data_IF_324204413308
#
_entry.id   IF_324204413308
#
_cell.length_a   1.000
_cell.length_b   1.000
_cell.length_c   1.000
_cell.angle_alpha   90.00
_cell.angle_beta   90.00
_cell.angle_gamma   90.00
#
_symmetry.space_group_name_H-M   'P 1'
#
loop_
_entity.id
_entity.type
_entity.pdbx_description
1 polymer ?
#
# COMPACT_ATOMS: atom_id res chain seq x y z
N UNK A 1 -2.03 32.36 -17.96
CA UNK A 1 -3.72 32.24 -17.10
C UNK A 1 -3.40 30.75 -16.54
N UNK A 2 -3.61 30.39 -15.39
CA UNK A 2 -3.57 28.54 -14.60
C UNK A 2 -4.95 28.45 -15.93
N UNK A 3 -5.22 27.47 -16.22
CA UNK A 3 -6.23 26.99 -16.58
C UNK A 3 -6.87 25.63 -16.08
N UNK A 4 -8.39 25.39 -15.66
CA UNK A 4 -8.57 24.32 -15.24
C UNK A 4 -8.11 23.19 -15.86
N UNK A 5 -7.62 22.15 -15.11
CA UNK A 5 -7.56 21.02 -15.62
C UNK A 5 -8.70 19.75 -14.80
N UNK A 6 -8.93 18.78 -15.33
CA UNK A 6 -9.31 17.36 -14.91
C UNK A 6 -8.70 16.58 -15.02
N UNK A 7 -8.25 16.12 -13.36
CA UNK A 7 -7.97 14.91 -12.88
C UNK A 7 -8.36 13.87 -12.28
N UNK A 8 -8.68 12.44 -12.05
CA UNK A 8 -8.73 11.25 -12.07
C UNK A 8 -8.41 10.92 -10.82
N UNK A 9 -9.37 10.38 -9.91
CA UNK A 9 -8.19 10.05 -8.50
C UNK A 9 -8.12 8.73 -8.63
N UNK A 10 -6.80 7.58 -8.71
CA UNK A 10 -6.78 6.30 -9.03
C UNK A 10 -6.43 5.34 -7.50
N UNK A 11 -6.46 5.90 -6.86
CA UNK A 11 -5.83 5.53 -5.19
C UNK A 11 -4.89 5.39 -4.80
N UNK A 12 -4.17 4.54 -4.01
CA UNK A 12 -3.06 5.10 -4.00
C UNK A 12 -1.80 4.12 -4.70
N UNK A 13 -0.47 4.03 -4.58
CA UNK A 13 0.32 3.18 -5.60
C UNK A 13 1.69 3.03 -4.38
N UNK A 14 3.05 1.79 -4.37
CA UNK A 14 3.78 2.22 -4.10
C UNK A 14 4.75 3.05 -5.21
N UNK A 15 5.65 3.66 -4.27
CA UNK A 15 6.78 4.22 -4.36
C UNK A 15 7.79 3.16 -4.77
N UNK A 16 8.47 3.91 -4.78
CA UNK A 16 10.19 2.71 -5.61
C UNK A 16 10.57 2.41 -4.07
N UNK A 17 10.44 2.78 -3.12
CA UNK A 17 10.54 2.42 -1.84
C UNK A 17 9.33 2.09 -0.74
N UNK A 18 8.33 1.39 -1.63
CA UNK A 18 7.30 0.97 -0.56
C UNK A 18 6.55 2.02 -0.30
N UNK A 19 6.48 3.13 -0.23
CA UNK A 19 5.61 4.08 0.41
C UNK A 19 4.58 3.89 -0.38
N UNK A 20 3.48 4.28 0.80
CA UNK A 20 2.08 4.48 -0.55
C UNK A 20 2.34 6.15 -0.52
N UNK A 21 1.86 6.20 -1.66
CA UNK A 21 2.18 7.46 -2.84
C UNK A 21 0.16 7.48 -2.96
N UNK A 22 -0.09 8.75 -3.23
CA UNK A 22 -1.42 8.84 -4.11
C UNK A 22 -1.59 8.98 -5.48
N UNK A 23 -1.47 8.35 -6.11
CA UNK A 23 -1.99 8.64 -7.81
C UNK A 23 -3.13 9.55 -8.15
N UNK A 24 -2.81 10.23 -9.29
CA UNK A 24 -4.26 11.35 -9.49
C UNK A 24 -3.57 10.72 -11.54
N UNK A 25 -4.62 11.32 -12.15
CA UNK A 25 -4.26 11.14 -13.47
C UNK A 25 -5.31 12.40 -14.39
N UNK A 26 -4.15 12.33 -15.66
CA UNK A 26 -5.16 13.76 -16.36
C UNK A 26 -6.02 12.53 -17.52
N UNK A 27 -5.65 11.73 -17.56
CA UNK A 27 -5.75 10.59 -18.93
C UNK A 27 -6.04 9.33 -18.06
N UNK A 28 -6.42 7.88 -18.28
CA UNK A 28 -5.87 6.65 -18.22
C UNK A 28 -4.79 6.32 -18.25
N UNK A 29 -3.43 7.13 -19.24
CA UNK A 29 -2.38 6.89 -19.42
C UNK A 29 -1.15 8.05 -18.32
N UNK A 30 -1.86 9.34 -18.13
CA UNK A 30 -0.77 10.37 -17.77
C UNK A 30 -1.15 10.02 -15.97
N UNK A 31 -0.32 9.35 -15.57
CA UNK A 31 -0.43 9.45 -13.62
C UNK A 31 0.55 10.63 -13.16
N UNK A 32 0.30 11.50 -11.94
CA UNK A 32 0.54 12.29 -11.54
C UNK A 32 0.24 11.84 -10.17
N UNK A 33 1.42 12.28 -9.33
CA UNK A 33 1.54 12.30 -7.85
C UNK A 33 1.50 13.25 -7.50
N UNK A 34 0.28 13.65 -5.95
CA UNK A 34 0.24 14.65 -5.34
C UNK A 34 -0.51 14.15 -3.87
N UNK A 35 -0.56 14.85 -2.81
CA UNK A 35 -1.07 14.77 -1.48
C UNK A 35 -2.88 14.31 -2.01
N UNK A 36 -3.03 13.08 -0.78
CA UNK A 36 -4.48 13.43 -1.24
C UNK A 36 -5.66 14.53 -0.58
N UNK A 37 -6.67 14.27 -1.15
CA UNK A 37 -7.61 15.26 -0.24
C UNK A 37 -8.74 14.35 0.54
N UNK A 38 -9.21 15.16 1.12
CA UNK A 38 -10.20 14.27 2.05
C UNK A 38 -10.83 14.23 1.10
N UNK A 39 -11.87 13.20 1.51
CA UNK A 39 -13.09 13.04 0.88
C UNK A 39 -12.30 12.01 -0.41
N UNK A 40 -11.40 11.93 -1.32
CA UNK A 40 -11.48 11.66 -2.37
C UNK A 40 -11.44 10.30 -2.73
N UNK A 41 -12.53 9.67 -3.59
CA UNK A 41 -13.13 8.46 -4.02
C UNK A 41 -12.50 8.31 -5.19
N UNK A 42 -12.06 6.67 -5.39
CA UNK A 42 -11.14 6.11 -6.66
C UNK A 42 -12.18 6.26 -7.91
N UNK A 43 -11.90 6.56 -8.34
CA UNK A 43 -12.71 7.03 -10.15
C UNK A 43 -12.84 8.19 -9.69
N UNK A 44 -13.57 9.06 -8.89
CA UNK A 44 -13.56 10.36 -8.86
C UNK A 44 -12.90 11.44 -10.17
N UNK A 45 -13.69 12.30 -10.24
CA UNK A 45 -13.27 13.03 -11.06
C UNK A 45 -13.29 14.46 -10.52
N UNK A 46 -12.26 15.48 -10.71
CA UNK A 46 -11.69 16.90 -9.84
C UNK A 46 -11.38 17.48 -10.69
N UNK A 47 -11.73 19.15 -10.98
CA UNK A 47 -10.88 19.96 -11.00
C UNK A 47 -9.90 21.00 -10.58
N UNK A 48 -9.08 20.67 -11.34
CA UNK A 48 -7.67 21.93 -10.71
C UNK A 48 -7.18 22.92 -11.38
N UNK A 49 -6.74 24.06 -11.11
CA UNK A 49 -6.00 25.01 -11.54
C UNK A 49 -4.54 24.75 -11.97
N UNK A 50 -4.82 24.48 -13.22
CA UNK A 50 -2.78 23.79 -13.27
C UNK A 50 -2.34 24.50 -15.17
N UNK A 51 -1.08 23.60 -15.93
CA UNK A 51 -1.01 23.78 -16.70
C UNK A 51 -0.33 22.75 -17.68
N UNK A 52 -0.23 22.32 -18.26
CA UNK A 52 -0.08 21.08 -19.19
C UNK A 52 1.37 21.56 -20.48
N UNK A 53 1.97 21.59 -19.82
CA UNK A 53 3.52 21.80 -20.97
C UNK A 53 4.12 20.24 -21.47
N UNK A 54 3.58 20.28 -23.03
CA UNK A 54 4.04 19.18 -23.38
C UNK A 54 4.09 17.59 -22.25
N UNK A 55 5.30 17.28 -21.26
CA UNK A 55 5.02 16.02 -20.61
C UNK A 55 5.13 16.21 -19.45
N UNK A 56 5.34 18.15 -19.11
CA UNK A 56 4.97 18.28 -17.68
C UNK A 56 3.34 18.84 -17.06
N UNK A 57 3.22 18.01 -15.93
CA UNK A 57 2.13 18.90 -15.42
C UNK A 57 2.04 19.62 -14.58
N UNK A 58 2.14 20.76 -14.14
CA UNK A 58 1.55 21.79 -13.13
C UNK A 58 0.72 21.53 -12.38
N UNK A 59 0.31 21.39 -10.99
CA UNK A 59 -0.83 21.49 -10.50
C UNK A 59 -0.97 22.99 -9.10
N UNK A 60 -1.71 23.42 -9.10
CA UNK A 60 -2.25 24.16 -7.24
C UNK A 60 -2.32 23.32 -6.64
N UNK A 61 -2.72 22.42 -5.88
CA UNK A 61 -3.24 21.51 -4.57
C UNK A 61 -4.18 22.26 -3.91
N UNK A 62 -4.16 23.28 -3.67
CA UNK A 62 -5.72 24.31 -3.49
C UNK A 62 -6.36 24.38 -3.83
N UNK A 63 -6.44 24.63 -5.35
CA UNK A 63 -7.75 24.69 -6.12
C UNK A 63 -8.55 23.61 -6.88
N UNK A 64 -7.88 22.22 -6.19
CA UNK A 64 -8.96 21.09 -6.46
C UNK A 64 -9.67 20.88 -6.01
N UNK A 65 -10.80 20.92 -7.00
CA UNK A 65 -12.52 20.59 -6.22
C UNK A 65 -12.95 19.39 -6.73
N UNK A 66 -14.01 18.19 -5.96
CA UNK A 66 -14.50 17.59 -6.93
C UNK A 66 -15.61 17.68 -8.00
N UNK A 67 -15.64 17.14 -8.98
CA UNK A 67 -16.76 18.03 -10.34
C UNK A 67 -17.76 17.34 -10.12
N UNK A 68 -18.26 16.69 -9.29
CA UNK A 68 -19.49 15.60 -9.00
C UNK A 68 -19.90 14.58 -9.50
N UNK A 69 -18.51 13.91 -10.34
CA UNK A 69 -18.85 12.89 -11.80
C UNK A 69 -17.66 11.61 -11.33
N UNK A 70 -18.14 10.77 -11.65
CA UNK A 70 -16.79 9.43 -12.04
C UNK A 70 -16.53 9.51 -13.43
N UNK A 71 -15.34 8.64 -13.19
CA UNK A 71 -14.76 8.34 -14.48
C UNK A 71 -15.72 7.30 -15.18
N UNK A 72 -15.85 7.02 -16.37
CA UNK A 72 -16.78 6.61 -17.14
C UNK A 72 -16.99 4.85 -17.59
N UNK A 73 -15.21 4.75 -17.19
CA UNK A 73 -14.95 3.36 -17.47
C UNK A 73 -15.05 2.41 -15.97
N UNK A 74 -16.27 1.75 -15.59
CA UNK A 74 -16.06 1.07 -14.24
C UNK A 74 -15.29 -0.08 -14.63
N UNK A 75 -14.58 -1.19 -15.52
CA UNK A 75 -13.81 -1.68 -15.57
C UNK A 75 -12.59 -0.89 -14.86
N UNK A 76 -11.87 -0.02 -15.28
CA UNK A 76 -10.78 0.90 -15.24
C UNK A 76 -10.55 1.08 -13.42
N UNK A 77 -12.35 1.54 -12.95
CA UNK A 77 -12.23 2.18 -11.81
C UNK A 77 -12.01 0.69 -11.02
N UNK A 78 -12.37 -0.48 -11.04
CA UNK A 78 -12.47 -1.31 -10.45
C UNK A 78 -10.69 -2.43 -10.30
N UNK A 79 -10.03 -1.52 -11.58
CA UNK A 79 -8.71 -1.94 -11.48
C UNK A 79 -8.07 -1.25 -10.55
N UNK A 80 -8.42 -0.05 -10.78
CA UNK A 80 -7.81 0.89 -9.53
C UNK A 80 -7.88 0.61 -8.00
N UNK A 81 -9.27 0.20 -7.64
CA UNK A 81 -9.72 -0.06 -6.53
C UNK A 81 -8.65 -1.71 -6.12
N UNK A 82 -8.61 -2.53 -6.74
CA UNK A 82 -7.63 -3.62 -6.54
C UNK A 82 -6.48 -3.39 -6.27
N UNK A 83 -5.69 -1.87 -7.15
CA UNK A 83 -4.14 -1.52 -6.65
C UNK A 83 -4.24 -0.57 -5.28
N UNK A 84 -5.12 -0.18 -4.83
CA UNK A 84 -5.40 0.35 -3.74
C UNK A 84 -5.39 -0.39 -2.80
N UNK A 85 -6.59 -1.59 -2.99
CA UNK A 85 -6.09 -2.91 -2.08
C UNK A 85 -5.14 -3.51 -1.81
N UNK A 86 -4.46 -3.58 -2.30
CA UNK A 86 -3.31 -4.80 -2.64
C UNK A 86 -2.09 -3.39 -1.98
N UNK A 87 -2.34 -1.99 -2.17
CA UNK A 87 -1.24 -1.04 -1.87
C UNK A 87 -1.79 -1.28 0.02
N UNK A 88 -2.73 -1.22 0.46
CA UNK A 88 -3.05 -1.33 1.65
C UNK A 88 -2.55 -2.48 2.46
N UNK A 89 -2.51 -3.61 1.65
CA UNK A 89 -2.30 -4.65 2.31
C UNK A 89 -1.00 -4.68 3.10
N UNK A 90 -0.10 -4.17 1.50
CA UNK A 90 1.29 -4.40 2.09
C UNK A 90 1.57 -3.49 2.85
N UNK A 91 1.36 -2.41 3.16
CA UNK A 91 1.61 -0.99 3.80
C UNK A 91 1.17 -1.50 5.57
N UNK A 92 0.16 -2.07 5.78
CA UNK A 92 -0.76 -2.87 6.76
C UNK A 92 0.18 -3.86 7.23
N UNK A 93 1.21 -4.89 6.51
CA UNK A 93 1.71 -6.09 6.98
C UNK A 93 3.31 -5.22 7.21
N UNK A 94 3.82 -4.53 6.60
CA UNK A 94 4.98 -3.53 6.78
C UNK A 94 4.77 -2.79 8.26
N UNK A 95 3.83 -2.10 8.60
CA UNK A 95 3.27 -1.73 9.90
C UNK A 95 3.48 -2.67 10.77
N UNK A 96 2.65 -3.69 10.84
CA UNK A 96 2.62 -5.00 11.88
C UNK A 96 3.95 -5.28 12.31
N UNK A 97 5.06 -5.54 10.61
CA UNK A 97 6.04 -6.06 11.07
C UNK A 97 7.06 -4.90 12.14
N UNK A 98 6.92 -3.78 11.89
CA UNK A 98 7.56 -2.45 12.60
C UNK A 98 7.19 -2.93 14.11
N UNK A 99 5.85 -2.51 14.25
CA UNK A 99 5.19 -3.18 15.14
C UNK A 99 6.09 -3.90 16.09
N UNK A 100 5.96 -5.18 15.82
CA UNK A 100 6.55 -7.13 16.14
C UNK A 100 7.96 -6.73 15.92
N UNK A 101 8.73 -6.37 15.07
CA UNK A 101 10.30 -6.22 15.32
C UNK A 101 10.54 -5.26 16.51
N UNK A 102 9.85 -4.28 17.21
CA UNK A 102 9.97 -3.50 18.15
C UNK A 102 9.90 -4.08 19.39
N UNK A 103 9.03 -5.79 19.50
CA UNK A 103 8.66 -6.17 20.90
C UNK A 103 9.78 -6.82 21.14
N UNK A 104 10.58 -6.77 22.51
CA UNK A 104 11.69 -7.36 22.94
C UNK A 104 11.07 -8.57 23.41
N UNK A 105 9.50 -8.67 23.84
CA UNK A 105 8.98 -9.69 24.01
C UNK A 105 8.81 -11.29 23.28
N UNK A 106 9.03 -10.58 21.91
CA UNK A 106 8.84 -11.71 20.45
C UNK A 106 10.78 -11.99 20.92
N UNK A 107 11.72 -11.41 21.29
CA UNK A 107 12.78 -12.17 21.09
C UNK A 107 12.92 -13.17 22.52
N UNK A 108 12.59 -12.27 23.77
CA UNK A 108 12.45 -12.91 24.71
C UNK A 108 11.53 -14.72 24.49
N UNK A 109 10.73 -14.36 24.45
CA UNK A 109 9.73 -15.63 23.83
C UNK A 109 10.53 -16.30 22.83
N UNK A 110 11.41 -16.24 21.94
CA UNK A 110 12.03 -16.94 20.68
C UNK A 110 13.04 -17.71 21.26
N UNK A 111 13.44 -17.04 22.60
CA UNK A 111 15.04 -17.75 23.15
C UNK A 111 15.21 -19.36 23.89
N UNK A 112 14.15 -19.62 24.31
CA UNK A 112 13.91 -20.96 24.71
C UNK A 112 14.34 -21.85 23.57
N UNK A 113 13.40 -21.30 22.04
CA UNK A 113 13.26 -21.96 20.80
C UNK A 113 14.75 -22.30 20.30
N UNK A 114 15.17 -20.80 20.42
CA UNK A 114 16.43 -20.55 19.54
C UNK A 114 17.23 -21.37 20.33
N UNK A 115 17.38 -21.54 21.31
CA UNK A 115 18.24 -22.51 22.41
C UNK A 115 18.15 -24.02 22.33
N UNK A 116 16.86 -24.33 22.13
CA UNK A 116 16.96 -25.76 21.26
C UNK A 116 17.21 -25.86 19.99
N UNK A 117 17.20 -25.10 19.08
CA UNK A 117 17.57 -24.88 16.98
C UNK A 117 19.05 -25.06 17.58
N UNK A 118 20.08 -24.56 18.40
CA UNK A 118 21.27 -24.29 18.60
C UNK A 118 21.95 -25.43 19.10
N UNK A 119 21.21 -26.79 19.78
CA UNK A 119 21.50 -27.95 19.84
C UNK A 119 21.80 -28.86 18.97
N UNK A 120 20.56 -28.97 17.90
CA UNK A 120 20.49 -29.48 16.71
C UNK A 120 21.77 -29.92 16.28
N UNK A 121 21.81 -30.99 15.29
CA UNK A 121 23.51 -31.41 14.69
C UNK A 121 23.72 -31.41 13.72
N UNK A 122 22.43 -31.46 13.09
CA UNK A 122 22.27 -31.05 11.57
C UNK A 122 21.65 -30.11 10.91
N UNK A 123 21.37 -29.40 9.85
CA UNK A 123 20.50 -28.71 9.28
C UNK A 123 19.65 -29.02 8.94
N UNK A 124 19.26 -30.16 8.72
CA UNK A 124 18.34 -31.03 8.29
C UNK A 124 16.87 -31.23 9.70
N UNK A 125 17.45 -31.49 10.86
CA UNK A 125 17.56 -31.29 12.08
C UNK A 125 16.64 -30.09 12.48
N UNK A 126 17.22 -28.79 12.48
CA UNK A 126 17.27 -27.90 12.71
C UNK A 126 15.98 -27.17 11.52
N UNK A 127 16.02 -27.49 10.68
CA UNK A 127 14.42 -27.02 9.58
C UNK A 127 12.97 -28.02 9.77
N UNK A 128 13.32 -29.10 10.27
CA UNK A 128 12.48 -29.95 10.41
C UNK A 128 11.89 -29.59 12.16
N UNK A 129 12.66 -29.20 12.93
CA UNK A 129 12.06 -28.54 14.15
C UNK A 129 11.48 -26.99 13.88
N UNK A 130 11.99 -26.32 12.94
CA UNK A 130 11.43 -25.10 12.85
C UNK A 130 9.65 -25.19 11.97
N UNK A 131 9.76 -26.35 10.82
CA UNK A 131 8.34 -26.56 10.45
C UNK A 131 7.36 -27.16 11.55
N UNK A 132 8.11 -27.62 12.78
CA UNK A 132 6.97 -28.24 13.41
C UNK A 132 6.32 -27.19 14.19
N UNK A 133 7.32 -26.05 14.42
CA UNK A 133 7.09 -25.24 15.49
C UNK A 133 5.91 -24.18 14.32
N UNK A 134 6.12 -23.52 13.16
CA UNK A 134 5.59 -22.87 12.34
C UNK A 134 3.82 -23.77 12.29
N UNK A 135 4.07 -24.73 12.00
CA UNK A 135 2.84 -25.68 11.53
C UNK A 135 1.90 -25.42 13.07
N UNK A 136 2.08 -25.73 14.45
CA UNK A 136 1.67 -25.50 15.52
C UNK A 136 1.16 -24.32 16.28
N UNK A 137 2.10 -22.85 15.32
CA UNK A 137 1.70 -21.69 15.81
C UNK A 137 0.45 -21.04 15.01
N UNK A 138 0.89 -21.75 13.49
CA UNK A 138 -0.37 -21.49 12.25
C UNK A 138 -1.63 -21.95 12.71
N UNK A 139 -2.04 -23.25 13.55
CA UNK A 139 -2.90 -23.84 14.33
C UNK A 139 -3.35 -23.20 15.18
N UNK A 140 -2.81 -22.52 16.14
CA UNK A 140 -2.95 -22.19 17.09
C UNK A 140 -4.39 -20.72 17.17
N UNK A 141 -3.33 -19.84 15.90
CA UNK A 141 -3.86 -18.49 14.69
C UNK A 141 -5.25 -19.03 14.75
N UNK A 142 -5.45 -20.09 13.66
CA UNK A 142 -6.54 -20.40 12.80
C UNK A 142 -7.95 -20.98 14.03
N UNK A 143 -7.43 -21.53 14.74
CA UNK A 143 -8.75 -22.16 15.96
C UNK A 143 -9.02 -21.13 17.53
N UNK A 144 -8.57 -19.94 16.85
CA UNK A 144 -9.30 -18.94 17.92
C UNK A 144 -10.29 -17.90 17.20
#
# INVERSE_FOLDING_TARGET
>A
MPTPITLIYAGRRLDTKNKAIHEWRLDHDRPLYYAKLAGSAIGGTYTVDGSIDGATVSVNPHTLRYSGTKDADPDQIALWQAEDQHTRAVVAEAAAERRHAKSTELDDALAPLLAIVQRTRTQAEARALIKVVSDKLTQAYWRR
#
